data_IF_758288575240
#
_entry.id   IF_758288575240
#
_cell.length_a   1.000
_cell.length_b   1.000
_cell.length_c   1.000
_cell.angle_alpha   90.00
_cell.angle_beta   90.00
_cell.angle_gamma   90.00
#
_symmetry.space_group_name_H-M   'P 1'
#
loop_
_entity.id
_entity.type
_entity.pdbx_description
1 polymer ?
#
# COMPACT_ATOMS: atom_id res chain seq x y z
N UNK A 1 4.88 26.78 12.28
CA UNK A 1 4.86 24.90 13.17
C UNK A 1 4.36 24.42 12.51
N UNK A 2 4.11 22.83 12.12
CA UNK A 2 3.16 22.57 11.53
C UNK A 2 2.07 21.78 12.51
N UNK A 3 1.04 21.59 12.18
CA UNK A 3 -0.08 21.63 12.68
C UNK A 3 -0.32 20.04 13.49
N UNK A 4 0.73 18.99 12.96
CA UNK A 4 1.00 17.96 13.83
C UNK A 4 2.27 18.19 14.77
N UNK A 5 2.96 19.34 14.43
CA UNK A 5 4.84 19.29 15.74
C UNK A 5 3.60 19.57 16.85
N UNK A 6 2.46 20.87 16.74
CA UNK A 6 1.19 21.48 17.66
C UNK A 6 0.67 20.25 18.57
N UNK A 7 -0.05 19.75 17.79
CA UNK A 7 -0.89 18.35 18.12
C UNK A 7 0.25 17.78 19.10
N UNK A 8 1.10 17.27 19.05
CA UNK A 8 2.29 16.32 19.08
C UNK A 8 2.85 17.12 20.90
N UNK A 9 3.21 18.68 20.55
CA UNK A 9 3.68 19.08 21.13
C UNK A 9 3.14 19.21 22.88
N UNK A 10 1.39 19.29 22.50
CA UNK A 10 0.25 19.85 23.06
C UNK A 10 0.30 18.10 24.24
N UNK A 11 0.40 17.35 23.65
CA UNK A 11 0.02 15.85 23.62
C UNK A 11 0.92 15.37 24.64
N UNK A 12 2.10 15.59 24.71
CA UNK A 12 3.20 15.53 25.84
C UNK A 12 3.38 15.89 26.79
N UNK A 13 2.57 17.66 27.23
CA UNK A 13 2.64 18.00 28.16
C UNK A 13 4.06 18.70 28.84
N UNK A 14 4.24 17.87 30.19
CA UNK A 14 5.31 18.23 30.74
C UNK A 14 6.16 17.19 30.53
N UNK A 15 5.92 16.19 29.75
CA UNK A 15 7.31 15.86 29.32
C UNK A 15 8.21 15.67 28.40
N UNK A 16 9.75 15.94 28.59
CA UNK A 16 10.21 16.12 27.55
C UNK A 16 10.22 15.63 26.46
N UNK A 17 10.60 15.82 25.09
CA UNK A 17 10.82 15.36 23.81
C UNK A 17 11.56 13.71 23.71
N UNK A 18 13.02 14.27 24.42
CA UNK A 18 13.60 12.77 24.34
C UNK A 18 13.21 11.70 25.06
N UNK A 19 12.30 11.92 26.84
CA UNK A 19 11.48 11.21 27.01
C UNK A 19 10.98 10.44 26.08
N UNK A 20 9.91 11.11 25.35
CA UNK A 20 8.93 10.48 24.66
C UNK A 20 9.61 9.62 23.49
N UNK A 21 11.01 10.30 23.40
CA UNK A 21 11.37 9.75 21.89
C UNK A 21 12.35 8.01 22.56
N UNK A 22 12.85 7.94 23.34
CA UNK A 22 13.37 7.44 24.44
C UNK A 22 11.85 5.78 24.66
N UNK A 23 10.62 6.52 25.17
CA UNK A 23 9.78 5.55 25.47
C UNK A 23 9.12 4.68 24.36
N UNK A 24 9.32 5.70 22.83
CA UNK A 24 9.28 5.32 21.52
C UNK A 24 10.01 3.95 21.17
N UNK A 25 11.31 4.41 21.05
CA UNK A 25 12.29 3.90 20.93
C UNK A 25 12.29 2.17 21.37
N UNK A 26 12.16 2.45 22.71
CA UNK A 26 12.02 0.93 23.73
C UNK A 26 10.91 0.03 23.30
N UNK A 27 9.60 0.68 23.33
CA UNK A 27 8.31 -0.06 23.10
C UNK A 27 8.00 -0.57 21.72
N UNK A 28 8.80 -0.01 20.37
CA UNK A 28 8.02 0.08 19.37
C UNK A 28 9.37 0.01 18.04
N UNK A 29 10.56 0.50 18.60
CA UNK A 29 11.81 0.19 17.51
C UNK A 29 11.97 1.88 16.73
N UNK A 30 11.34 2.54 17.58
CA UNK A 30 11.43 3.42 16.34
C UNK A 30 12.65 4.36 17.07
N UNK A 31 14.04 4.78 16.09
CA UNK A 31 14.69 5.28 16.73
C UNK A 31 14.33 7.03 17.40
N UNK A 32 15.01 7.17 18.16
CA UNK A 32 15.07 8.42 19.27
C UNK A 32 14.72 9.72 17.81
N UNK A 33 16.15 9.73 17.22
CA UNK A 33 16.26 10.62 15.89
C UNK A 33 15.22 10.78 15.04
N UNK A 34 14.45 9.74 15.20
CA UNK A 34 13.04 9.80 14.08
C UNK A 34 12.09 10.70 14.85
N UNK A 35 12.09 10.41 16.07
CA UNK A 35 10.77 10.83 16.87
C UNK A 35 10.76 12.61 16.50
N UNK A 36 12.29 12.95 17.09
CA UNK A 36 12.79 14.09 17.41
C UNK A 36 12.25 15.41 16.57
N UNK A 37 12.17 15.21 15.46
CA UNK A 37 11.97 15.71 14.11
C UNK A 37 10.23 15.97 14.07
N UNK A 38 9.57 14.75 14.67
CA UNK A 38 8.19 15.54 14.08
C UNK A 38 7.69 16.43 15.52
N UNK A 39 8.20 16.37 16.40
CA UNK A 39 7.84 17.82 17.63
C UNK A 39 8.72 18.79 17.44
N UNK A 40 9.23 18.96 16.12
CA UNK A 40 9.77 20.56 15.62
C UNK A 40 9.15 20.77 14.61
N UNK A 41 8.66 20.11 13.75
CA UNK A 41 7.65 20.07 12.26
C UNK A 41 8.98 20.18 11.14
N UNK A 42 9.99 19.86 11.59
CA UNK A 42 11.19 19.64 10.30
C UNK A 42 11.15 18.03 10.05
N UNK A 43 10.31 16.96 10.10
CA UNK A 43 9.67 15.69 9.58
C UNK A 43 9.35 15.83 8.37
N UNK A 44 10.45 15.16 7.15
CA UNK A 44 9.89 15.10 5.92
C UNK A 44 7.90 14.55 5.54
N UNK A 45 7.94 13.77 4.83
CA UNK A 45 7.05 12.76 4.65
C UNK A 45 6.83 11.90 5.91
N UNK A 46 5.78 12.37 6.53
CA UNK A 46 5.43 11.74 7.82
C UNK A 46 4.99 10.42 7.56
N UNK A 47 6.27 9.12 8.37
CA UNK A 47 5.83 7.82 8.29
C UNK A 47 4.80 7.05 9.28
N UNK A 48 4.05 6.24 8.71
CA UNK A 48 3.04 6.03 9.52
C UNK A 48 3.32 5.42 10.63
N UNK A 49 4.21 4.46 10.46
CA UNK A 49 4.69 3.51 11.49
C UNK A 49 4.96 4.18 12.55
N UNK A 50 6.10 5.54 12.69
CA UNK A 50 5.89 6.80 13.44
C UNK A 50 4.72 7.35 14.14
N UNK A 51 3.94 7.64 13.35
CA UNK A 51 2.51 8.56 13.60
C UNK A 51 2.16 7.09 14.48
N UNK A 52 1.94 5.73 14.11
CA UNK A 52 1.34 4.76 15.26
C UNK A 52 1.43 5.20 16.36
N UNK A 53 3.13 4.48 16.53
CA UNK A 53 3.95 4.36 18.01
C UNK A 53 4.21 6.05 18.98
N UNK A 54 3.97 6.65 17.94
CA UNK A 54 3.12 8.32 18.69
C UNK A 54 2.01 8.11 18.75
N UNK A 55 1.11 7.76 18.57
CA UNK A 55 -0.46 7.72 18.82
C UNK A 55 -0.72 7.04 20.16
N UNK A 56 0.12 5.78 20.16
CA UNK A 56 0.17 4.46 21.36
C UNK A 56 1.15 5.06 22.58
N UNK A 57 2.03 5.86 22.49
CA UNK A 57 2.76 6.32 23.33
C UNK A 57 2.32 7.63 24.03
N UNK A 58 1.03 8.53 23.45
CA UNK A 58 0.57 9.68 23.46
C UNK A 58 -0.52 9.42 24.44
N UNK A 59 -1.61 8.45 23.87
CA UNK A 59 -2.51 8.05 23.81
C UNK A 59 -3.51 8.67 22.86
N UNK A 60 -3.10 9.03 21.72
CA UNK A 60 -3.81 9.68 20.89
C UNK A 60 -3.98 9.29 19.94
N UNK A 61 -5.62 10.10 18.64
CA UNK A 61 -5.99 9.01 17.78
C UNK A 61 -5.42 8.89 16.73
N UNK A 62 -4.71 8.00 15.96
CA UNK A 62 -4.35 8.02 14.83
C UNK A 62 -4.73 8.35 14.03
N UNK A 63 -6.38 8.78 13.75
CA UNK A 63 -6.82 9.03 12.56
C UNK A 63 -6.85 10.65 12.65
N UNK A 64 -6.72 11.22 13.83
CA UNK A 64 -6.25 12.77 13.74
C UNK A 64 -5.36 12.48 13.56
N UNK A 65 -4.05 12.52 14.12
CA UNK A 65 -2.56 12.29 13.48
C UNK A 65 -2.26 11.89 12.38
N UNK A 66 -2.97 11.18 11.62
CA UNK A 66 -3.16 11.01 10.36
C UNK A 66 -3.54 12.52 9.35
N UNK A 67 -4.75 12.64 9.81
CA UNK A 67 -5.38 13.58 9.06
C UNK A 67 -4.72 15.43 9.39
N UNK A 68 -4.12 15.46 10.47
CA UNK A 68 -3.23 16.48 10.45
C UNK A 68 -2.05 16.28 9.66
N UNK A 69 -1.48 15.45 9.87
CA UNK A 69 -0.12 14.66 8.52
C UNK A 69 -0.87 14.84 7.29
N UNK A 70 -1.51 15.38 6.93
CA UNK A 70 -2.21 15.20 5.95
C UNK A 70 -2.67 13.67 4.94
N UNK A 71 -2.36 12.62 5.99
CA UNK A 71 -2.59 11.26 5.22
C UNK A 71 -3.94 10.81 5.75
N UNK A 72 -4.37 9.63 4.64
CA UNK A 72 -5.85 9.50 4.75
C UNK A 72 -5.97 8.98 5.92
N UNK A 73 -6.65 9.33 6.87
CA UNK A 73 -7.41 8.69 7.90
C UNK A 73 -7.42 7.42 8.67
N UNK A 74 -7.65 6.49 7.69
CA UNK A 74 -8.31 5.25 7.58
C UNK A 74 -9.38 5.54 7.73
N UNK A 75 -10.36 4.44 7.44
CA UNK A 75 -11.79 4.62 7.79
C UNK A 75 -11.79 3.57 9.25
N UNK A 76 -12.49 4.25 9.98
CA UNK A 76 -12.70 3.80 11.67
C UNK A 76 -13.34 2.84 12.00
N UNK A 77 -14.53 2.75 10.55
CA UNK A 77 -15.58 1.58 10.78
C UNK A 77 -14.47 -0.16 10.51
N UNK A 78 -14.58 -1.11 10.87
CA UNK A 78 -14.56 -2.16 11.00
C UNK A 78 -14.48 -1.95 9.88
N UNK A 79 -13.69 -2.93 8.47
CA UNK A 79 -13.88 -3.75 7.22
C UNK A 79 -15.14 -4.64 7.44
N UNK A 80 -16.37 -4.50 6.88
CA UNK A 80 -17.32 -5.15 7.00
C UNK A 80 -17.60 -5.84 5.28
N UNK A 81 -17.16 -6.91 5.61
CA UNK A 81 -17.01 -7.24 3.69
C UNK A 81 -18.53 -7.54 3.08
N UNK A 82 -18.72 -7.33 1.83
CA UNK A 82 -20.20 -7.01 1.77
C UNK A 82 -21.13 -8.31 1.77
N UNK A 83 -22.17 -8.42 1.64
CA UNK A 83 -22.80 -9.58 1.49
C UNK A 83 -22.42 -10.74 0.91
N UNK A 84 -21.98 -10.31 -0.63
CA UNK A 84 -22.11 -11.28 -1.44
C UNK A 84 -20.75 -12.36 -1.37
N UNK A 85 -19.81 -11.82 -0.42
CA UNK A 85 -18.81 -11.98 0.21
C UNK A 85 -19.56 -13.80 0.98
N UNK A 86 -20.53 -13.83 1.79
CA UNK A 86 -21.03 -15.20 2.05
C UNK A 86 -20.97 -16.30 1.50
N UNK A 87 -20.90 -15.68 -0.06
CA UNK A 87 -21.08 -16.80 -1.24
C UNK A 87 -19.25 -17.42 -0.83
N UNK A 88 -18.52 -16.70 -0.96
CA UNK A 88 -16.85 -17.36 -0.65
C UNK A 88 -16.64 -18.38 0.36
N UNK A 89 -16.30 -19.74 -0.36
CA UNK A 89 -15.80 -20.42 0.56
C UNK A 89 -14.37 -20.34 1.35
N UNK A 90 -14.18 -21.27 2.50
CA UNK A 90 -13.78 -20.78 3.40
C UNK A 90 -12.18 -20.26 3.01
N UNK A 91 -11.87 -21.52 2.20
CA UNK A 91 -10.59 -21.29 1.07
C UNK A 91 -10.58 -19.90 0.73
N UNK A 92 -11.48 -19.20 -0.29
CA UNK A 92 -11.47 -18.17 -0.94
C UNK A 92 -11.26 -16.71 0.19
N UNK A 93 -12.38 -16.85 1.47
CA UNK A 93 -12.03 -15.91 2.29
C UNK A 93 -10.35 -15.75 2.52
N UNK A 94 -10.02 -16.83 3.16
CA UNK A 94 -8.63 -16.63 3.67
C UNK A 94 -7.19 -16.41 2.55
N UNK A 95 -7.62 -16.36 1.28
CA UNK A 95 -6.82 -15.80 -0.13
C UNK A 95 -7.23 -14.39 0.20
N UNK A 96 -8.72 -13.85 0.35
CA UNK A 96 -8.91 -12.77 0.30
C UNK A 96 -8.17 -11.37 1.35
N UNK A 97 -8.38 -12.40 2.38
CA UNK A 97 -7.37 -11.82 3.90
C UNK A 97 -6.05 -11.91 3.69
N UNK A 98 -5.47 -12.96 2.76
CA UNK A 98 -3.88 -13.10 2.45
C UNK A 98 -3.91 -11.95 1.56
N UNK A 99 -4.40 -11.30 0.71
CA UNK A 99 -3.91 -10.47 -0.26
C UNK A 99 -4.26 -9.06 0.25
N UNK A 100 -5.36 -8.69 1.49
CA UNK A 100 -5.55 -7.61 1.80
C UNK A 100 -4.00 -7.13 2.69
N UNK A 101 -4.01 -8.51 3.48
CA UNK A 101 -2.67 -8.60 4.07
C UNK A 101 -0.96 -8.01 3.56
N UNK A 102 -1.29 -8.55 2.64
CA UNK A 102 0.25 -8.44 1.68
C UNK A 102 -0.48 -7.10 1.01
N UNK A 103 -1.59 -6.74 0.63
CA UNK A 103 -1.50 -4.91 0.56
C UNK A 103 -0.97 -4.37 1.37
N UNK A 104 -1.70 -4.31 2.58
CA UNK A 104 -1.11 -3.85 3.79
C UNK A 104 0.21 -3.65 3.81
N UNK A 105 0.80 -4.69 4.33
CA UNK A 105 2.27 -5.02 4.35
C UNK A 105 3.41 -4.23 3.71
N UNK A 106 2.57 -4.11 2.02
CA UNK A 106 3.46 -3.47 0.96
C UNK A 106 3.76 -1.94 1.22
N UNK A 107 2.15 -1.49 1.84
CA UNK A 107 1.96 -0.19 1.93
C UNK A 107 3.11 0.13 3.19
N UNK A 108 2.94 -0.64 4.51
CA UNK A 108 4.04 -0.14 5.61
C UNK A 108 5.10 -0.68 5.79
N UNK A 109 5.68 -1.29 4.81
CA UNK A 109 7.26 -2.16 4.93
C UNK A 109 7.80 -2.22 3.66
N UNK A 110 8.71 -0.89 3.32
CA UNK A 110 9.71 -1.17 2.66
C UNK A 110 10.83 -1.68 2.37
N UNK A 111 10.91 -2.32 3.66
CA UNK A 111 12.78 -2.66 3.79
C UNK A 111 12.96 -4.14 3.90
N UNK A 112 11.24 -5.19 3.65
CA UNK A 112 11.30 -6.48 4.08
C UNK A 112 11.04 -7.09 3.42
N UNK A 113 11.23 -7.35 2.50
CA UNK A 113 10.38 -8.13 0.87
C UNK A 113 10.97 -8.93 0.54
N UNK A 114 11.98 -10.14 1.20
CA UNK A 114 11.97 -11.41 0.55
C UNK A 114 12.72 -11.95 1.48
N UNK A 115 11.72 -12.20 2.18
CA UNK A 115 12.37 -13.90 3.27
C UNK A 115 10.23 -14.40 3.56
N UNK A 116 10.60 -15.63 3.81
CA UNK A 116 9.43 -16.84 3.79
C UNK A 116 8.12 -16.85 2.00
N UNK A 117 9.00 -16.85 1.10
CA UNK A 117 8.26 -18.00 -0.02
C UNK A 117 9.11 -19.48 0.39
N UNK A 118 9.37 -20.06 1.27
CA UNK A 118 9.91 -21.11 1.25
C UNK A 118 9.08 -22.28 2.24
N UNK A 119 9.03 -23.65 1.76
CA UNK A 119 8.62 -24.48 2.81
C UNK A 119 7.28 -24.41 3.51
N UNK A 120 6.36 -24.63 2.39
CA UNK A 120 5.15 -25.61 2.41
C UNK A 120 5.02 -26.67 1.41
N UNK A 121 6.08 -27.10 1.16
CA UNK A 121 6.17 -28.72 0.53
C UNK A 121 5.26 -29.30 1.25
N UNK A 122 4.32 -29.69 1.52
CA UNK A 122 3.07 -30.50 2.12
C UNK A 122 3.72 -32.17 0.99
N UNK A 123 4.92 -32.31 1.83
CA UNK A 123 4.65 -33.72 1.33
C UNK A 123 3.31 -35.21 1.72
N UNK A 124 2.93 -35.42 0.07
CA UNK A 124 2.07 -36.77 -0.20
C UNK A 124 3.16 -37.80 0.24
N UNK A 125 3.31 -38.17 1.64
CA UNK A 125 3.72 -39.69 1.64
C UNK A 125 2.63 -40.88 1.35
N UNK A 126 3.06 -41.45 0.12
CA UNK A 126 2.54 -42.83 -0.10
C UNK A 126 2.46 -43.72 0.86
N UNK A 127 1.13 -44.31 1.10
CA UNK A 127 1.17 -45.49 1.98
C UNK A 127 0.37 -46.35 0.99
N UNK A 128 2.13 -46.96 0.70
CA UNK A 128 1.44 -48.52 0.02
C UNK A 128 0.98 -49.63 1.14
N UNK A 129 0.48 -50.64 0.52
CA UNK A 129 -0.64 -51.63 1.14
C UNK A 129 -1.90 -51.27 1.60
N UNK A 130 -2.93 -51.81 1.13
CA UNK A 130 -3.41 -53.08 0.99
C UNK A 130 -4.25 -53.40 -0.27
N UNK A 131 -4.27 -55.06 -0.88
CA UNK A 131 -4.29 -55.80 -1.74
C UNK A 131 -5.95 -55.92 -1.83
N UNK A 132 -6.90 -55.75 -2.81
CA UNK A 132 -8.68 -56.27 -2.82
C UNK A 132 -8.81 -55.95 -4.46
N UNK A 133 -8.69 -56.94 -5.03
CA UNK A 133 -9.33 -57.14 -6.44
C UNK A 133 -10.32 -58.05 -6.28
N UNK A 134 -10.74 -58.20 -6.86
CA UNK A 134 -12.25 -57.53 -8.17
C UNK A 134 -13.57 -58.11 -7.87
N UNK A 135 -14.26 -56.84 -8.63
CA UNK A 135 -15.74 -57.09 -9.53
C UNK A 135 -16.48 -56.10 -9.36
N UNK A 136 -16.49 -55.64 -10.16
CA UNK A 136 -18.26 -55.50 -11.17
C UNK A 136 -18.03 -54.43 -12.57
N UNK A 137 -18.28 -55.04 -12.88
CA UNK A 137 -18.50 -54.58 -15.06
C UNK A 137 -19.56 -53.29 -14.70
N UNK A 138 -19.36 -52.30 -15.72
CA UNK A 138 -20.31 -52.21 -16.59
C UNK A 138 -19.51 -50.23 -16.48
N UNK A 139 -18.90 -49.51 -17.97
CA UNK A 139 -19.69 -49.99 -19.26
C UNK A 139 -19.98 -48.53 -19.77
N UNK A 140 -18.99 -47.56 -20.45
CA UNK A 140 -20.13 -46.90 -21.31
C UNK A 140 -18.93 -45.74 -22.33
N UNK A 141 -18.32 -45.83 -22.95
CA UNK A 141 -18.08 -44.68 -24.12
C UNK A 141 -17.86 -43.14 -23.90
N UNK A 142 -16.67 -42.62 -23.52
CA UNK A 142 -16.27 -42.02 -24.57
C UNK A 142 -17.06 -41.27 -25.81
N UNK A 143 -17.17 -39.80 -25.56
CA UNK A 143 -17.15 -38.96 -26.91
C UNK A 143 -17.31 -37.41 -26.32
N UNK A 144 -16.31 -36.57 -26.55
CA UNK A 144 -16.37 -35.41 -27.43
C UNK A 144 -17.49 -34.28 -27.03
N UNK A 145 -17.29 -33.40 -25.92
CA UNK A 145 -18.28 -32.15 -25.93
C UNK A 145 -17.56 -31.22 -26.29
N UNK A 146 -16.64 -31.04 -27.26
CA UNK A 146 -15.57 -29.84 -27.91
C UNK A 146 -16.71 -29.30 -29.28
N UNK A 147 -17.13 -27.92 -29.09
CA UNK A 147 -18.18 -27.28 -29.67
C UNK A 147 -19.70 -27.36 -29.58
N UNK A 148 -20.21 -26.06 -29.28
CA UNK A 148 -21.24 -25.51 -29.55
C UNK A 148 -21.34 -24.64 -28.88
N UNK A 149 -20.82 -23.10 -28.88
CA UNK A 149 -21.45 -21.88 -28.59
C UNK A 149 -21.06 -21.32 -29.55
N UNK A 150 -21.42 -21.04 -30.47
CA UNK A 150 -21.64 -20.22 -32.47
C UNK A 150 -23.31 -19.80 -32.57
N UNK A 151 -23.47 -18.70 -31.99
CA UNK A 151 -24.56 -18.25 -33.04
C UNK A 151 -25.96 -18.66 -32.96
N UNK A 152 -26.89 -17.61 -31.96
CA UNK A 152 -28.20 -17.17 -32.74
C UNK A 152 -28.21 -15.46 -31.52
N UNK A 153 -27.78 -14.15 -32.61
CA UNK A 153 -28.76 -13.93 -33.92
C UNK A 153 -30.03 -12.67 -32.79
N UNK A 154 -30.37 -11.76 -32.78
CA UNK A 154 -31.00 -10.67 -33.24
C UNK A 154 -31.91 -10.39 -32.34
N UNK A 155 -31.43 -9.30 -31.88
CA UNK A 155 -32.77 -7.93 -31.52
C UNK A 155 -31.63 -6.62 -31.84
N UNK A 156 -32.76 -5.68 -32.68
CA UNK A 156 -31.79 -4.49 -33.46
C UNK A 156 -32.33 -3.67 -32.70
N UNK A 157 -31.66 -2.44 -32.64
CA UNK A 157 -32.25 -0.94 -32.48
C UNK A 157 -30.95 0.14 -32.07
N UNK A 158 -30.60 0.47 -33.12
CA UNK A 158 -30.84 1.48 -34.17
C UNK A 158 -30.77 2.78 -32.95
N UNK A 159 -29.79 3.48 -32.69
CA UNK A 159 -30.31 5.09 -32.45
C UNK A 159 -29.12 5.53 -32.62
N UNK A 160 -28.52 6.22 -33.86
CA UNK A 160 -27.32 7.28 -34.25
C UNK A 160 -27.74 8.23 -33.58
N UNK A 161 -26.17 8.85 -33.08
CA UNK A 161 -26.03 10.06 -32.88
C UNK A 161 -24.45 10.28 -33.44
N UNK A 162 -24.34 11.22 -34.59
CA UNK A 162 -23.25 11.77 -35.13
C UNK A 162 -23.05 13.05 -35.00
N UNK A 163 -21.30 12.98 -35.05
CA UNK A 163 -20.89 13.98 -35.44
C UNK A 163 -20.58 15.30 -34.16
N UNK A 164 -19.12 15.48 -33.87
CA UNK A 164 -18.26 16.46 -33.46
C UNK A 164 -16.95 16.45 -33.02
N UNK A 165 -16.34 16.38 -34.28
CA UNK A 165 -15.07 17.37 -34.25
C UNK A 165 -13.88 17.19 -33.53
N UNK A 166 -13.04 16.44 -33.66
CA UNK A 166 -11.46 16.64 -33.44
C UNK A 166 -10.67 17.79 -34.20
N UNK A 167 -9.11 18.24 -33.80
CA UNK A 167 -9.06 19.86 -32.62
C UNK A 167 -8.15 20.70 -33.71
N UNK A 168 -7.88 22.32 -32.48
CA UNK A 168 -6.93 22.56 -32.76
C UNK A 168 -5.72 22.85 -31.98
N UNK A 169 -4.74 22.61 -32.67
CA UNK A 169 -3.33 22.79 -31.99
C UNK A 169 -3.16 24.20 -31.40
N UNK A 170 -2.50 23.96 -30.46
CA UNK A 170 -2.26 25.50 -29.70
C UNK A 170 -0.66 25.06 -29.12
N UNK A 171 0.40 25.11 -30.08
CA UNK A 171 2.12 26.32 -29.40
C UNK A 171 2.34 25.27 -28.02
N UNK A 172 3.71 25.05 -27.99
CA UNK A 172 5.17 26.03 -27.56
C UNK A 172 4.80 26.36 -26.58
N UNK A 173 5.70 26.05 -25.30
CA UNK A 173 6.47 26.54 -24.18
C UNK A 173 7.25 25.70 -23.41
N UNK A 174 8.37 25.60 -23.34
CA UNK A 174 9.88 26.34 -23.50
C UNK A 174 9.67 27.10 -22.46
N UNK A 175 11.15 26.46 -21.59
CA UNK A 175 12.02 27.48 -20.33
C UNK A 175 12.08 26.72 -19.20
N UNK A 176 13.13 26.52 -18.95
CA UNK A 176 13.06 26.32 -17.44
C UNK A 176 14.13 25.07 -16.70
N UNK A 177 15.34 25.05 -18.07
CA UNK A 177 16.96 24.37 -17.42
C UNK A 177 17.73 25.78 -17.40
N UNK A 178 18.44 26.15 -16.25
CA UNK A 178 19.01 27.15 -16.38
C UNK A 178 19.76 27.73 -14.87
N UNK A 179 18.92 27.75 -14.00
CA UNK A 179 19.47 28.94 -12.55
C UNK A 179 20.66 27.88 -12.09
N UNK A 180 20.62 26.98 -12.41
CA UNK A 180 21.75 25.81 -11.53
C UNK A 180 23.00 26.70 -11.52
N UNK A 181 23.43 26.65 -13.31
CA UNK A 181 24.88 26.84 -13.61
C UNK A 181 25.47 28.53 -13.24
N UNK A 182 24.26 29.50 -13.22
CA UNK A 182 24.94 31.14 -13.01
C UNK A 182 25.81 30.85 -11.72
N UNK A 183 25.19 30.62 -10.44
CA UNK A 183 25.72 30.70 -9.36
C UNK A 183 27.17 29.75 -9.25
N UNK A 184 27.42 28.99 -10.15
CA UNK A 184 29.01 28.70 -9.96
C UNK A 184 29.79 29.13 -10.38
N UNK A 185 29.80 29.87 -11.32
CA UNK A 185 30.72 30.37 -12.69
C UNK A 185 31.08 31.92 -11.75
N UNK A 186 29.74 32.34 -11.15
CA UNK A 186 30.24 33.76 -10.28
C UNK A 186 30.98 33.25 -9.11
N UNK A 187 30.99 32.55 -7.94
CA UNK A 187 31.62 31.75 -6.91
C UNK A 187 33.21 31.44 -7.59
N UNK A 188 33.98 31.22 -8.85
CA UNK A 188 34.57 31.18 -9.29
C UNK A 188 35.72 32.20 -9.91
N UNK A 189 34.58 33.35 -10.23
CA UNK A 189 35.09 34.94 -10.34
C UNK A 189 35.93 35.56 -9.07
N UNK A 190 34.97 35.38 -8.23
CA UNK A 190 35.24 36.08 -6.56
C UNK A 190 36.60 35.44 -5.93
N UNK A 191 37.03 34.52 -6.39
CA UNK A 191 38.28 33.97 -5.54
C UNK A 191 39.47 34.51 -6.40
N UNK A 192 39.12 35.15 -7.89
CA UNK A 192 40.43 35.59 -8.38
C UNK A 192 40.98 36.69 -8.17
N UNK A 193 39.93 37.58 -7.56
CA UNK A 193 40.18 39.26 -7.50
C UNK A 193 40.24 39.47 -5.98
N UNK A 194 41.10 38.62 -4.77
CA UNK A 194 41.70 38.32 -3.73
C UNK A 194 43.37 38.11 -3.52
N UNK A 195 44.33 37.52 -5.08
CA UNK A 195 45.12 37.61 -4.67
C UNK A 195 45.73 39.06 -5.74
#
# INVERSE_FOLDING_TARGET
>A
MSPLSDLLTQARGDRSVRDVGRAVAKKYGVGESTVIPYFSGNHRTPQDRVLVALAKELSLNIGELRQVAGLPRGEREPYVPPTDANLLTERQRRLVDEVIRTLVDSMYGGEHGMATLKESGASIEAGEDQKTDPATESGGAVRDITRRITNTRGVASDSSNELGEAPPMAARRGGGKSEGRKRREQQDRDAEQDE
#
